data_IF_916513953701
#
_entry.id   IF_916513953701
#
_cell.length_a   1.000
_cell.length_b   1.000
_cell.length_c   1.000
_cell.angle_alpha   90.00
_cell.angle_beta   90.00
_cell.angle_gamma   90.00
#
_symmetry.space_group_name_H-M   'P 1'
#
loop_
_entity.id
_entity.type
_entity.pdbx_description
1 polymer ?
#
# COMPACT_ATOMS: atom_id res chain seq x y z
N UNK A 1 -5.92 -0.69 15.21
CA UNK A 1 -6.62 -1.04 13.99
C UNK A 1 -5.88 -2.46 12.90
N UNK A 2 -5.03 -1.95 12.53
CA UNK A 2 -4.59 -3.16 11.44
C UNK A 2 -4.24 -4.55 12.02
N UNK A 3 -3.26 -4.77 13.22
CA UNK A 3 -3.19 -5.75 13.82
C UNK A 3 -4.61 -6.72 13.94
N UNK A 4 -5.85 -5.53 14.81
CA UNK A 4 -7.13 -6.25 15.06
C UNK A 4 -7.79 -6.63 13.87
N UNK A 5 -8.01 -5.98 12.51
CA UNK A 5 -8.83 -6.30 11.58
C UNK A 5 -8.02 -7.51 10.95
N UNK A 6 -6.70 -8.12 11.35
CA UNK A 6 -6.01 -9.04 11.13
C UNK A 6 -6.98 -10.56 11.53
N UNK A 7 -7.37 -10.21 12.67
CA UNK A 7 -7.98 -11.50 13.57
C UNK A 7 -9.07 -11.63 12.73
N UNK A 8 -9.75 -10.79 11.84
CA UNK A 8 -10.96 -10.95 11.19
C UNK A 8 -11.02 -11.48 9.97
N UNK A 9 -9.98 -11.41 9.56
CA UNK A 9 -9.80 -12.19 8.04
C UNK A 9 -10.08 -13.64 8.18
N UNK A 10 -11.20 -13.82 7.37
CA UNK A 10 -11.28 -15.26 7.01
C UNK A 10 -10.90 -15.49 5.55
N UNK A 11 -9.63 -15.65 5.09
CA UNK A 11 -9.19 -16.32 3.70
C UNK A 11 -9.45 -15.47 2.32
N UNK A 12 -10.62 -14.41 2.62
CA UNK A 12 -11.02 -14.15 1.41
C UNK A 12 -11.69 -12.54 1.47
N UNK A 13 -12.61 -12.17 2.84
CA UNK A 13 -13.05 -11.27 3.66
C UNK A 13 -12.61 -11.06 4.81
N UNK A 14 -12.98 -9.80 5.35
CA UNK A 14 -12.97 -9.41 6.72
C UNK A 14 -14.30 -10.22 6.84
N UNK A 15 -14.72 -10.68 8.42
CA UNK A 15 -16.38 -10.47 8.83
C UNK A 15 -16.28 -9.86 9.97
N UNK A 16 -17.32 -8.39 9.53
CA UNK A 16 -17.23 -7.76 10.32
C UNK A 16 -19.06 -7.70 10.60
N UNK A 17 -19.46 -7.24 11.90
CA UNK A 17 -21.00 -7.63 12.30
C UNK A 17 -21.92 -7.26 11.37
N UNK A 18 -21.40 -6.13 10.72
CA UNK A 18 -22.32 -5.64 9.31
C UNK A 18 -22.25 -6.28 8.11
N UNK A 19 -21.39 -7.56 8.12
CA UNK A 19 -20.88 -8.48 6.94
C UNK A 19 -19.43 -8.26 6.47
N UNK A 20 -19.53 -9.23 5.28
CA UNK A 20 -18.28 -9.23 4.69
C UNK A 20 -18.04 -8.40 3.94
N UNK A 21 -16.40 -7.91 3.88
CA UNK A 21 -16.00 -6.60 3.39
C UNK A 21 -14.44 -7.22 2.97
N UNK A 22 -13.93 -6.41 1.71
CA UNK A 22 -12.75 -6.98 1.58
C UNK A 22 -12.60 -5.68 0.76
N UNK A 23 -10.71 -5.22 0.22
CA UNK A 23 -10.09 -4.49 -0.52
C UNK A 23 -10.63 -5.08 -1.56
N UNK A 24 -10.83 -4.16 -2.79
CA UNK A 24 -11.53 -4.66 -4.60
C UNK A 24 -10.32 -3.71 -5.11
N UNK A 25 -10.04 -4.89 -6.47
CA UNK A 25 -8.96 -4.02 -7.35
C UNK A 25 -9.59 -2.27 -7.55
N UNK A 26 -10.85 -2.15 -7.42
CA UNK A 26 -10.77 -0.34 -7.57
C UNK A 26 -10.40 0.25 -6.61
N UNK A 27 -10.52 -0.79 -5.40
CA UNK A 27 -9.35 0.20 -3.92
C UNK A 27 -8.50 0.32 -3.65
N UNK A 28 -7.60 -0.60 -4.99
CA UNK A 28 -6.01 -0.88 -4.97
C UNK A 28 -5.79 0.46 -5.86
N UNK A 29 -6.87 0.35 -7.03
CA UNK A 29 -6.19 1.48 -7.98
C UNK A 29 -6.52 2.82 -7.51
N UNK A 30 -7.61 3.03 -6.94
CA UNK A 30 -7.52 4.82 -6.24
C UNK A 30 -6.52 4.92 -4.93
N UNK A 31 -6.01 3.87 -4.26
CA UNK A 31 -4.82 4.18 -3.51
C UNK A 31 -3.84 4.50 -3.79
N UNK A 32 -3.76 3.35 -4.98
CA UNK A 32 -2.00 3.78 -6.05
C UNK A 32 -1.97 4.28 -7.02
N UNK A 33 -3.33 4.93 -7.75
CA UNK A 33 -3.25 5.48 -8.75
C UNK A 33 -2.86 4.39 -10.30
N UNK A 34 -2.86 3.12 -9.73
CA UNK A 34 -2.04 2.28 -10.71
C UNK A 34 -3.64 1.40 -11.95
N UNK A 35 -3.24 1.44 -12.79
CA UNK A 35 -4.39 0.84 -14.03
C UNK A 35 -5.13 -0.70 -13.29
N UNK A 36 -6.00 -0.43 -12.96
CA UNK A 36 -6.74 -1.68 -12.99
C UNK A 36 -6.89 -2.58 -14.22
N UNK A 37 -6.54 -1.96 -15.29
CA UNK A 37 -6.77 -3.05 -16.52
C UNK A 37 -5.24 -2.41 -17.43
N UNK A 38 -4.79 -3.94 -17.70
CA UNK A 38 -3.71 -3.87 -18.43
C UNK A 38 -3.17 -5.24 -18.60
N UNK A 39 -2.43 -5.46 -19.56
CA UNK A 39 -1.87 -6.68 -19.62
C UNK A 39 -1.21 -7.61 -18.48
N UNK A 40 -1.13 -8.79 -18.62
CA UNK A 40 -0.66 -9.75 -17.58
C UNK A 40 0.79 -9.27 -17.47
N UNK A 41 1.16 -9.27 -15.67
CA UNK A 41 2.35 -9.30 -15.53
C UNK A 41 3.43 -10.80 -15.87
N UNK A 42 4.52 -10.39 -16.47
CA UNK A 42 5.19 -11.91 -16.89
C UNK A 42 6.35 -11.67 -16.43
N UNK A 43 7.33 -11.88 -15.33
CA UNK A 43 8.64 -11.73 -14.91
C UNK A 43 9.23 -12.12 -16.17
N UNK A 44 9.21 -13.77 -16.81
CA UNK A 44 10.03 -14.17 -17.90
C UNK A 44 10.01 -13.31 -18.96
N UNK A 45 9.50 -12.49 -19.24
CA UNK A 45 9.21 -11.76 -20.36
C UNK A 45 10.01 -9.90 -21.16
N UNK A 46 11.13 -10.14 -19.95
CA UNK A 46 11.83 -9.05 -19.91
C UNK A 46 13.31 -9.89 -19.90
N UNK A 47 14.20 -10.06 -20.88
CA UNK A 47 15.16 -10.29 -20.96
C UNK A 47 15.95 -9.32 -21.14
N UNK A 48 15.70 -8.20 -21.65
CA UNK A 48 16.75 -6.98 -21.86
C UNK A 48 17.31 -6.13 -20.23
N UNK A 49 18.61 -6.19 -20.57
CA UNK A 49 19.50 -5.48 -19.64
C UNK A 49 19.38 -3.98 -20.21
N UNK A 50 18.13 -3.24 -20.26
CA UNK A 50 18.58 -1.94 -20.15
C UNK A 50 19.19 -1.10 -19.33
N UNK A 51 20.41 0.29 -19.83
CA UNK A 51 21.23 1.15 -19.18
C UNK A 51 20.40 2.22 -18.51
N UNK A 52 20.69 1.81 -17.42
CA UNK A 52 19.70 2.74 -15.79
C UNK A 52 20.31 4.20 -16.21
N UNK A 53 20.60 4.73 -16.95
CA UNK A 53 20.84 6.47 -17.78
C UNK A 53 19.77 6.97 -17.59
N UNK A 54 18.30 6.75 -18.02
CA UNK A 54 17.30 7.63 -18.12
C UNK A 54 16.31 7.82 -16.82
N UNK A 55 16.72 7.64 -15.86
CA UNK A 55 15.93 7.83 -14.63
C UNK A 55 16.35 9.35 -14.24
N UNK A 56 15.33 9.66 -13.87
CA UNK A 56 15.23 11.08 -13.12
C UNK A 56 15.63 11.29 -11.40
N UNK A 57 15.05 10.00 -11.17
CA UNK A 57 15.71 9.20 -9.82
C UNK A 57 16.78 8.76 -9.54
N UNK A 58 17.43 9.56 -8.37
CA UNK A 58 19.13 9.03 -8.42
C UNK A 58 19.00 7.71 -7.67
N UNK A 59 18.61 6.86 -7.88
CA UNK A 59 18.80 5.32 -7.22
C UNK A 59 20.38 5.02 -6.33
N UNK A 60 20.84 6.33 -6.24
CA UNK A 60 22.42 6.54 -5.58
C UNK A 60 22.26 5.81 -4.06
N UNK A 61 21.06 6.50 -3.21
CA UNK A 61 20.79 5.29 -2.32
C UNK A 61 20.13 4.70 -1.69
N UNK A 62 20.93 3.62 -1.44
CA UNK A 62 20.98 2.59 -1.45
C UNK A 62 20.26 1.67 0.11
N UNK A 63 19.49 2.57 0.48
CA UNK A 63 18.81 2.25 1.55
C UNK A 63 17.28 3.01 1.94
N UNK A 64 16.26 2.29 2.42
CA UNK A 64 14.88 3.07 2.49
C UNK A 64 15.15 4.45 3.38
N UNK A 65 15.73 4.29 4.35
CA UNK A 65 15.72 5.08 4.89
C UNK A 65 16.78 6.52 5.06
N UNK A 66 17.83 6.04 3.74
CA UNK A 66 18.49 7.25 2.83
C UNK A 66 17.01 7.99 2.53
N UNK A 67 16.39 7.44 1.50
CA UNK A 67 15.75 7.88 0.29
C UNK A 67 14.35 8.59 1.26
N UNK A 68 13.99 8.13 2.56
CA UNK A 68 12.61 8.66 3.78
C UNK A 68 13.50 9.78 4.05
N UNK A 69 14.51 10.01 4.28
CA UNK A 69 15.29 11.41 4.73
C UNK A 69 15.48 12.29 3.69
N UNK A 70 15.49 12.29 2.64
CA UNK A 70 15.53 13.14 1.41
C UNK A 70 14.47 13.33 0.77
N UNK A 71 13.33 12.80 0.91
CA UNK A 71 12.24 13.15 0.46
C UNK A 71 11.27 13.02 1.51
N UNK A 72 11.22 13.12 2.78
CA UNK A 72 10.76 13.77 3.96
C UNK A 72 10.35 15.22 3.60
N UNK A 73 9.27 15.63 3.94
CA UNK A 73 9.14 16.90 4.02
C UNK A 73 8.72 17.56 5.02
N UNK A 74 8.70 18.83 5.37
CA UNK A 74 8.38 19.53 6.67
C UNK A 74 6.92 18.74 7.54
N UNK A 75 6.40 18.32 8.48
CA UNK A 75 5.72 17.66 9.23
C UNK A 75 4.52 19.00 8.97
N UNK A 76 3.38 18.30 8.60
CA UNK A 76 2.01 19.03 8.45
C UNK A 76 2.10 19.70 7.17
N UNK A 77 3.17 19.12 5.93
CA UNK A 77 2.71 19.16 4.70
C UNK A 77 1.97 18.17 3.92
N UNK A 78 1.09 18.10 2.83
CA UNK A 78 0.42 17.34 1.93
C UNK A 78 1.47 16.48 1.74
N UNK A 79 1.66 15.00 1.28
CA UNK A 79 2.12 14.35 0.59
C UNK A 79 1.76 14.86 -0.86
N UNK A 80 3.10 15.29 -1.55
CA UNK A 80 2.25 15.65 -3.15
C UNK A 80 2.86 14.22 -4.10
N UNK A 81 1.84 14.32 -5.14
CA UNK A 81 2.12 13.45 -6.22
C UNK A 81 2.96 12.88 -6.76
N UNK A 82 3.93 13.33 -6.69
CA UNK A 82 5.56 13.02 -6.91
C UNK A 82 6.25 12.21 -5.83
N UNK A 83 6.06 12.60 -4.46
CA UNK A 83 7.05 11.62 -3.31
C UNK A 83 5.48 10.74 -3.21
N UNK A 84 4.30 10.38 -3.61
CA UNK A 84 3.53 9.29 -3.32
C UNK A 84 4.07 8.41 -4.74
N UNK A 85 4.59 9.01 -5.80
CA UNK A 85 4.50 8.25 -6.80
C UNK A 85 6.40 7.29 -6.94
N UNK A 86 7.00 8.29 -6.25
CA UNK A 86 8.26 8.12 -5.64
C UNK A 86 8.52 6.61 -4.47
N UNK A 87 7.98 7.18 -3.77
CA UNK A 87 7.25 5.63 -2.56
C UNK A 87 6.68 4.56 -3.47
N UNK A 88 5.65 4.80 -4.17
CA UNK A 88 5.27 3.72 -4.95
C UNK A 88 6.54 2.89 -5.81
N UNK A 89 6.87 3.69 -6.49
CA UNK A 89 7.90 3.04 -7.11
C UNK A 89 9.28 2.33 -6.38
N UNK A 90 9.55 2.70 -5.39
CA UNK A 90 10.45 2.33 -4.41
C UNK A 90 9.99 1.34 -3.82
N UNK A 91 8.34 1.09 -3.32
CA UNK A 91 8.14 0.25 -2.32
C UNK A 91 7.89 -1.48 -3.74
N UNK A 92 7.56 -0.91 -4.84
CA UNK A 92 7.59 -1.66 -5.88
C UNK A 92 8.83 -2.81 -6.18
N UNK A 93 10.03 -1.83 -6.56
CA UNK A 93 11.07 -2.22 -6.41
C UNK A 93 11.64 -2.93 -5.14
N UNK A 94 11.59 -2.87 -3.95
CA UNK A 94 11.83 -3.20 -2.86
C UNK A 94 10.97 -4.80 -2.34
N UNK A 95 9.44 -4.76 -2.89
CA UNK A 95 8.78 -5.74 -1.97
C UNK A 95 7.77 -6.53 -3.15
N UNK A 96 8.02 -6.25 -4.10
CA UNK A 96 7.09 -6.89 -5.38
C UNK A 96 7.71 -7.26 -6.33
N UNK A 97 8.88 -6.41 -7.07
CA UNK A 97 9.75 -6.52 -8.26
C UNK A 97 11.28 -7.06 -7.83
N UNK A 98 11.67 -8.07 -8.87
CA UNK A 98 13.28 -7.97 -9.26
C UNK A 98 13.52 -6.78 -10.11
N UNK A 99 14.73 -6.33 -9.78
CA UNK A 99 15.18 -5.37 -10.67
C UNK A 99 15.12 -5.15 -12.11
N UNK A 100 15.28 -6.36 -12.91
CA UNK A 100 14.69 -6.87 -14.15
C UNK A 100 13.11 -6.03 -14.45
N UNK A 101 12.41 -6.37 -13.95
CA UNK A 101 10.66 -5.93 -13.73
C UNK A 101 10.98 -4.59 -13.33
N UNK A 102 11.30 -4.22 -12.50
CA UNK A 102 11.28 -2.75 -12.53
C UNK A 102 11.57 -1.84 -13.37
N UNK A 103 12.44 -2.27 -14.85
CA UNK A 103 12.44 -1.44 -16.01
C UNK A 103 11.25 -1.87 -17.46
N UNK A 104 10.40 -2.93 -16.62
CA UNK A 104 9.44 -3.27 -17.51
C UNK A 104 8.04 -1.94 -17.26
N UNK A 105 8.32 -1.75 -15.69
CA UNK A 105 7.48 -0.61 -15.72
C UNK A 105 7.83 0.59 -16.02
N UNK A 106 9.10 1.25 -16.44
CA UNK A 106 9.59 2.18 -16.65
C UNK A 106 9.44 2.15 -18.18
N UNK A 107 9.18 0.97 -19.16
CA UNK A 107 8.83 0.66 -20.68
C UNK A 107 7.91 1.54 -20.55
N UNK A 108 6.95 1.54 -20.21
CA UNK A 108 5.19 2.30 -20.02
C UNK A 108 4.27 0.58 -20.95
N UNK A 109 4.81 -0.47 -20.63
CA UNK A 109 3.89 -1.60 -20.99
C UNK A 109 2.59 -1.09 -20.03
N UNK A 110 1.71 -1.18 -20.45
CA UNK A 110 0.05 -0.95 -19.82
C UNK A 110 0.07 -2.39 -18.77
N UNK A 111 0.68 -2.36 -18.11
CA UNK A 111 0.74 -3.91 -16.61
C UNK A 111 -0.62 -3.68 -15.84
N UNK A 112 -1.33 -4.44 -15.55
CA UNK A 112 -2.66 -4.64 -14.91
C UNK A 112 -1.55 -4.96 -13.32
N UNK A 113 -1.14 -3.71 -12.48
CA UNK A 113 -0.29 -3.86 -11.59
C UNK A 113 -1.52 -3.52 -10.46
N UNK A 114 -2.35 -3.40 -10.40
CA UNK A 114 -3.78 -3.64 -8.84
C UNK A 114 -3.88 -4.42 -9.12
N UNK A 115 -4.21 -5.48 -9.88
CA UNK A 115 -4.38 -6.73 -9.54
C UNK A 115 -3.36 -7.84 -9.19
N UNK A 116 -2.02 -7.61 -9.92
CA UNK A 116 -1.04 -8.40 -8.80
C UNK A 116 -0.58 -7.27 -7.16
N UNK A 117 -1.11 -5.95 -6.90
CA UNK A 117 -0.84 -6.31 -5.72
C UNK A 117 -1.83 -6.54 -4.64
N UNK A 118 -3.65 -6.60 -5.43
CA UNK A 118 -4.50 -7.11 -4.54
C UNK A 118 -4.37 -8.95 -4.06
N UNK A 119 -3.94 -9.33 -5.22
CA UNK A 119 -2.98 -10.70 -4.98
C UNK A 119 -2.28 -10.71 -3.65
N UNK A 120 -0.95 -9.94 -4.09
CA UNK A 120 -0.10 -10.12 -3.15
C UNK A 120 -0.56 -9.53 -1.62
N UNK A 121 -1.63 -8.22 -1.28
CA UNK A 121 -2.41 -7.81 -0.12
C UNK A 121 -3.19 -9.47 0.71
N UNK A 122 -3.65 -9.81 -0.47
CA UNK A 122 -4.12 -11.28 0.09
C UNK A 122 -3.53 -12.00 0.54
N UNK A 123 -2.59 -12.50 -0.22
CA UNK A 123 -1.36 -13.96 0.76
C UNK A 123 -0.87 -13.22 1.65
N UNK A 124 -0.35 -11.87 1.04
CA UNK A 124 0.11 -11.59 2.68
C UNK A 124 -0.83 -11.50 3.89
N UNK A 125 -2.25 -11.25 3.94
CA UNK A 125 -3.33 -11.15 5.00
C UNK A 125 -3.51 -12.74 5.45
N UNK A 126 -3.72 -13.86 4.72
CA UNK A 126 -3.44 -15.39 4.91
C UNK A 126 -2.48 -15.46 6.02
N UNK A 127 -1.40 -14.99 5.15
CA UNK A 127 0.10 -15.33 6.09
C UNK A 127 0.35 -14.65 7.51
N UNK A 128 -0.56 -13.34 7.67
CA UNK A 128 -0.06 -12.84 8.65
C UNK A 128 -1.13 -13.03 10.09
N UNK A 129 -2.50 -13.83 9.19
CA UNK A 129 -3.61 -14.19 9.86
C UNK A 129 -2.87 -15.54 10.72
N UNK A 130 -2.48 -16.67 9.80
CA UNK A 130 -2.01 -17.39 10.25
C UNK A 130 -0.71 -17.15 11.43
N UNK A 131 -0.07 -17.04 11.19
CA UNK A 131 1.13 -16.42 12.05
C UNK A 131 0.48 -15.49 13.35
N UNK A 132 -0.73 -15.05 13.50
CA UNK A 132 -1.06 -14.50 15.10
C UNK A 132 -1.97 -15.50 15.58
N UNK A 133 -1.55 -17.00 15.37
CA UNK A 133 -2.12 -17.92 15.73
C UNK A 133 -1.11 -18.77 16.46
N UNK A 134 0.21 -18.31 15.66
CA UNK A 134 1.44 -19.07 16.55
C UNK A 134 2.02 -18.36 17.78
N UNK A 135 2.41 -19.13 18.62
CA UNK A 135 3.22 -19.01 19.46
C UNK A 135 3.78 -17.78 19.63
N UNK A 136 5.16 -18.19 18.59
CA UNK A 136 5.75 -16.52 18.25
C UNK A 136 5.49 -15.58 18.20
N UNK A 137 4.41 -14.93 18.12
CA UNK A 137 3.69 -14.24 17.66
C UNK A 137 4.40 -13.74 16.01
N UNK A 138 3.35 -12.88 15.12
CA UNK A 138 3.34 -12.38 13.90
C UNK A 138 4.87 -11.80 13.59
N UNK A 139 5.35 -12.65 12.51
CA UNK A 139 6.72 -12.52 11.77
C UNK A 139 6.43 -11.59 11.09
N UNK A 140 7.21 -10.70 11.14
CA UNK A 140 7.08 -9.93 9.23
C UNK A 140 5.66 -9.10 9.04
N UNK A 141 4.83 -8.18 9.59
CA UNK A 141 4.03 -7.40 8.96
C UNK A 141 4.37 -6.73 7.92
N UNK A 142 5.23 -6.84 7.31
CA UNK A 142 6.33 -6.32 6.40
C UNK A 142 5.47 -6.30 4.30
N UNK A 143 5.61 -5.86 3.54
CA UNK A 143 5.06 -5.65 2.51
C UNK A 143 3.51 -4.46 2.15
N UNK A 144 2.65 -5.56 1.60
CA UNK A 144 1.15 -4.49 1.04
C UNK A 144 0.24 -4.13 2.37
N UNK A 145 0.59 -4.71 3.75
CA UNK A 145 0.12 -3.86 4.93
C UNK A 145 -0.55 -2.74 5.42
N UNK A 146 0.49 -1.62 4.17
CA UNK A 146 0.19 -0.53 4.46
C UNK A 146 -1.33 -0.28 3.30
N UNK A 147 -1.14 -0.93 2.66
CA UNK A 147 -2.45 -1.06 1.65
C UNK A 147 -4.32 -1.21 2.88
N UNK A 148 -3.93 -1.97 3.27
CA UNK A 148 -4.75 -2.44 4.05
C UNK A 148 -5.34 -1.10 5.29
N UNK A 149 -4.00 -0.48 6.39
CA UNK A 149 -3.97 0.48 6.65
C UNK A 149 -4.89 1.54 5.97
N UNK A 150 -4.78 2.10 4.80
CA UNK A 150 -5.13 3.22 3.98
C UNK A 150 -6.83 2.92 3.81
N UNK A 151 -7.30 1.33 3.13
CA UNK A 151 -8.19 0.95 2.87
C UNK A 151 -9.40 0.66 4.53
N UNK A 152 -8.65 0.62 5.38
CA UNK A 152 -9.36 0.81 6.61
C UNK A 152 -9.79 2.20 7.05
N UNK A 153 -8.87 2.86 7.07
CA UNK A 153 -8.60 4.86 6.92
C UNK A 153 -10.56 5.09 6.33
N UNK A 154 -10.19 4.74 5.07
CA UNK A 154 -11.42 5.15 4.13
C UNK A 154 -12.95 4.43 4.83
N UNK A 155 -13.07 3.44 4.57
CA UNK A 155 -13.96 2.63 4.70
C UNK A 155 -14.36 3.04 6.28
N UNK A 156 -13.49 3.38 7.23
CA UNK A 156 -14.05 3.57 8.81
C UNK A 156 -13.50 4.94 9.13
N UNK A 157 -13.74 6.11 7.92
CA UNK A 157 -13.46 7.37 7.93
C UNK A 157 -14.87 8.26 8.58
N UNK A 158 -15.99 8.01 8.29
CA UNK A 158 -17.21 8.18 9.63
C UNK A 158 -17.34 7.89 10.48
N UNK A 159 -16.99 6.54 10.74
CA UNK A 159 -17.75 5.60 11.89
C UNK A 159 -15.89 6.07 12.64
N UNK A 160 -15.27 6.28 12.51
CA UNK A 160 -13.97 6.59 13.65
C UNK A 160 -13.74 8.37 14.20
N UNK A 161 -14.84 8.91 13.15
CA UNK A 161 -14.57 10.97 13.19
C UNK A 161 -13.35 11.50 12.89
N UNK A 162 -12.86 10.50 12.04
CA UNK A 162 -11.46 10.67 11.40
C UNK A 162 -11.15 12.38 10.52
N UNK A 163 -11.26 13.23 11.06
CA UNK A 163 -11.16 14.68 10.22
C UNK A 163 -10.08 14.73 9.66
N UNK A 164 -9.91 14.59 8.66
CA UNK A 164 -9.10 15.66 7.23
C UNK A 164 -8.93 16.83 7.74
N UNK A 165 -8.03 17.90 8.15
CA UNK A 165 -8.19 18.61 7.53
C UNK A 165 -8.02 19.78 6.28
N UNK A 166 -7.45 18.54 5.55
CA UNK A 166 -7.53 18.81 3.86
C UNK A 166 -7.89 18.30 2.78
N UNK A 167 -9.24 19.20 2.65
CA UNK A 167 -10.15 18.91 2.06
C UNK A 167 -10.23 19.04 0.19
N UNK A 168 -9.09 19.39 -0.33
CA UNK A 168 -9.31 19.80 -2.06
C UNK A 168 -8.24 19.32 -2.37
N UNK A 169 -6.48 19.10 -2.21
CA UNK A 169 -5.53 19.10 -2.37
C UNK A 169 -4.96 18.08 -3.23
N UNK A 170 -5.31 16.70 -2.67
CA UNK A 170 -5.03 15.78 -3.17
C UNK A 170 -5.42 15.00 -4.37
N UNK A 171 -4.67 14.86 -5.53
CA UNK A 171 -5.11 14.35 -6.96
C UNK A 171 -5.46 12.83 -6.45
N UNK A 172 -4.49 12.22 -5.42
CA UNK A 172 -4.75 10.92 -5.41
C UNK A 172 -5.08 10.53 -4.35
N UNK A 173 -6.00 9.84 -3.60
CA UNK A 173 -6.76 9.01 -2.96
C UNK A 173 -5.81 8.41 -1.68
N UNK A 174 -4.48 7.92 -2.22
CA UNK A 174 -3.69 7.16 -1.11
C UNK A 174 -2.99 8.00 -0.48
N UNK A 175 -2.34 9.46 -1.09
CA UNK A 175 -2.44 10.43 -0.49
C UNK A 175 -3.14 11.78 0.86
N UNK A 176 -4.03 11.61 0.49
CA UNK A 176 -5.53 11.91 1.09
C UNK A 176 -5.63 10.75 2.20
N UNK A 177 -6.03 9.58 2.03
CA UNK A 177 -6.25 8.77 3.05
C UNK A 177 -5.06 8.86 4.00
N UNK A 178 -3.65 8.81 3.95
CA UNK A 178 -2.41 9.27 5.00
C UNK A 178 -2.69 10.28 6.19
N UNK A 179 -3.76 11.41 5.49
CA UNK A 179 -3.95 12.32 6.80
C UNK A 179 -4.82 11.96 7.81
N UNK A 180 -5.60 10.67 6.99
CA UNK A 180 -6.38 10.11 8.14
C UNK A 180 -5.60 9.14 9.58
N UNK A 181 -4.44 8.65 8.96
CA UNK A 181 -4.07 7.58 9.87
C UNK A 181 -3.65 8.55 11.05
N UNK A 182 -4.18 8.39 12.25
CA UNK A 182 -4.01 8.42 13.46
C UNK A 182 -2.35 8.20 13.97
N UNK A 183 -1.96 10.03 14.19
CA UNK A 183 -0.30 9.98 14.42
C UNK A 183 -0.23 9.15 15.80
N UNK A 184 -1.03 9.55 17.06
CA UNK A 184 -0.23 8.89 18.39
C UNK A 184 -1.65 8.29 19.32
N UNK A 185 -2.77 7.88 18.44
CA UNK A 185 -4.06 7.14 19.49
C UNK A 185 -4.46 6.15 19.07
N UNK A 186 -4.09 5.05 20.05
CA UNK A 186 -4.45 4.07 20.30
C UNK A 186 -6.24 4.29 19.89
N UNK A 187 -6.65 3.29 18.71
CA UNK A 187 -8.16 3.90 19.29
C UNK A 187 -8.77 2.97 20.39
N UNK A 188 -8.74 3.55 21.58
CA UNK A 188 -9.79 2.93 22.08
C UNK A 188 -11.20 2.25 21.85
N UNK A 189 -11.47 1.27 22.05
CA UNK A 189 -13.11 0.38 21.70
C UNK A 189 -12.76 0.61 20.37
N UNK A 190 -11.74 -0.37 19.30
CA UNK A 190 -11.91 -0.61 18.16
C UNK A 190 -13.01 -1.85 17.74
N UNK A 191 -13.08 -2.18 18.39
CA UNK A 191 -14.07 -3.73 18.92
C UNK A 191 -15.67 -2.77 19.21
N UNK A 192 -15.90 -1.93 19.79
CA UNK A 192 -17.46 -1.05 19.72
C UNK A 192 -18.02 -0.65 18.05
N UNK A 193 -16.73 -0.66 17.67
CA UNK A 193 -17.12 -0.14 15.71
C UNK A 193 -17.07 -1.24 14.88
N UNK A 194 -16.16 -2.03 14.95
CA UNK A 194 -16.18 -3.51 14.45
C UNK A 194 -17.36 -4.59 14.66
#
# INVERSE_FOLDING_TARGET
MLLSTIFFWNNRAFEFPCGFVCPTLLDIASITGLAPIGDRFYPDAFEEEISIKETSISWDKKTYLAFINTHMGQSDTPVSTSKHIAFLMYWLSACVFCTPSLQALHLQKKICLSKLLLAYLYSSLDEASESLFCESGPRNLYGPLWLLQLWLNAIFEKKLLLTSSFFLVCQLEGARLTTLTPRKRSIENFSKYV
#
